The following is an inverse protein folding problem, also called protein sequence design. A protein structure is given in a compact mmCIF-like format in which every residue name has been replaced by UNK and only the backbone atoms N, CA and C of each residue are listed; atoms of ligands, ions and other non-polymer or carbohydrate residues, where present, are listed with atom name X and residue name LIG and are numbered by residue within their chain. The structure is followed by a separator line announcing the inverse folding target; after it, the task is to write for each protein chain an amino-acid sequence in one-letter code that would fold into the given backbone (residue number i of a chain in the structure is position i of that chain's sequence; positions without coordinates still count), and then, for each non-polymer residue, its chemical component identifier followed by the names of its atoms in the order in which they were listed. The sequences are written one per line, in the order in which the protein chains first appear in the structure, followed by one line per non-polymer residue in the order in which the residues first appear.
data_IF_897361984585
#
_entry.id   IF_897361984585
#
_cell.length_a   1.000
_cell.length_b   1.000
_cell.length_c   1.000
_cell.angle_alpha   90.00
_cell.angle_beta   90.00
_cell.angle_gamma   90.00
#
_symmetry.space_group_name_H-M   'P 1'
#
loop_
_entity.id
_entity.type
_entity.pdbx_description
1 polymer ?
#
# COMPACT_ATOMS: atom_id res chain seq x y z
N UNK A 1 3.05 6.40 5.50
CA UNK A 1 3.55 5.56 6.95
C UNK A 1 3.88 3.84 5.92
N UNK A 2 4.82 2.92 6.48
CA UNK A 2 5.32 2.02 6.02
C UNK A 2 3.93 0.98 6.23
N UNK A 3 2.98 0.12 5.59
CA UNK A 3 2.13 -0.85 5.60
C UNK A 3 1.96 -1.80 4.66
N UNK A 4 0.84 -2.65 4.51
CA UNK A 4 1.19 -3.87 4.00
C UNK A 4 0.05 -3.72 2.95
N UNK A 5 -0.23 -4.55 1.67
CA UNK A 5 -1.33 -4.66 0.67
C UNK A 5 -1.72 -6.25 1.19
N UNK A 6 -2.95 -6.51 1.40
CA UNK A 6 -3.19 -7.84 1.55
C UNK A 6 -3.96 -8.54 0.72
N UNK A 7 -4.59 -7.62 0.02
CA UNK A 7 -5.35 -8.33 -1.61
C UNK A 7 -5.85 -6.82 -2.24
N UNK A 8 -5.79 -6.67 -3.80
CA UNK A 8 -5.81 -6.76 -4.73
C UNK A 8 -7.73 -6.65 -5.01
N UNK A 9 -7.95 -5.40 -5.38
CA UNK A 9 -9.55 -5.73 -6.34
C UNK A 9 -9.63 -4.84 -7.34
N UNK A 10 -10.48 -5.01 -8.80
CA UNK A 10 -11.18 -4.31 -9.54
C UNK A 10 -12.25 -3.68 -9.40
N UNK A 11 -12.34 -2.33 -8.85
CA UNK A 11 -13.74 -1.74 -8.62
C UNK A 11 -14.08 -0.40 -9.40
N UNK A 12 -15.29 -0.83 -10.23
CA UNK A 12 -15.70 0.26 -11.32
C UNK A 12 -14.38 0.42 -12.62
N UNK A 13 -13.56 0.15 -12.93
CA UNK A 13 -12.09 0.05 -13.78
C UNK A 13 -11.29 0.21 -13.05
N UNK A 14 -11.43 0.78 -11.68
CA UNK A 14 -10.35 1.05 -11.13
C UNK A 14 -9.62 0.31 -10.06
N UNK A 15 -8.07 -0.33 -10.41
CA UNK A 15 -7.66 -1.06 -9.24
C UNK A 15 -7.69 -0.29 -7.53
N UNK A 16 -7.81 -1.31 -6.81
CA UNK A 16 -7.74 -0.79 -5.10
C UNK A 16 -6.60 -2.05 -4.44
N UNK A 17 -6.48 -1.08 -3.44
CA UNK A 17 -5.70 -2.58 -2.58
C UNK A 17 -6.53 -2.09 -0.98
N UNK A 18 -6.47 -3.38 -0.41
CA UNK A 18 -6.70 -3.57 1.20
C UNK A 18 -5.79 -3.43 1.32
N UNK A 19 -5.41 -1.83 2.46
CA UNK A 19 -4.34 -1.99 3.22
C UNK A 19 -4.01 -2.39 4.60
N UNK A 20 -3.40 -2.33 5.04
CA UNK A 20 -3.35 -2.58 6.30
C UNK A 20 -1.39 -1.35 7.24
N UNK A 21 -2.09 -0.77 8.00
CA UNK A 21 -0.54 0.11 8.45
C UNK A 21 -0.62 0.56 9.95
N UNK A 22 0.33 1.01 10.49
CA UNK A 22 0.58 1.36 11.89
C UNK A 22 0.64 3.64 11.82
N UNK A 23 -0.61 3.98 11.71
CA UNK A 23 -0.79 4.81 12.05
C UNK A 23 0.47 6.06 13.34
N UNK A 24 0.79 6.58 12.93
CA UNK A 24 2.13 7.57 14.40
C UNK A 24 1.31 8.91 14.11
N UNK A 25 0.56 9.03 13.51
CA UNK A 25 0.27 10.56 13.45
C UNK A 25 -0.02 10.78 15.12
N UNK A 26 -0.47 10.08 15.93
CA UNK A 26 -1.18 10.28 17.17
C UNK A 26 -0.26 9.72 18.39
N UNK A 27 -0.01 9.98 19.92
CA UNK A 27 0.54 10.04 20.65
C UNK A 27 0.47 8.52 21.49
N UNK A 28 -0.85 7.64 20.44
CA UNK A 28 -0.66 6.18 20.56
C UNK A 28 -0.64 5.60 19.34
N UNK A 29 0.55 4.90 18.94
CA UNK A 29 0.17 4.52 17.30
C UNK A 29 -1.10 3.63 17.46
N UNK A 30 -1.74 3.50 16.32
CA UNK A 30 -3.17 2.83 16.42
C UNK A 30 -2.80 1.99 14.54
N UNK A 31 -3.55 0.80 14.80
CA UNK A 31 -3.68 0.04 13.52
C UNK A 31 -4.66 0.72 12.75
N UNK A 32 -4.08 0.53 11.50
CA UNK A 32 -5.33 1.66 10.45
C UNK A 32 -5.69 0.23 9.18
N UNK A 33 -6.42 -0.04 8.67
CA UNK A 33 -7.22 -0.32 7.53
C UNK A 33 -8.29 0.34 6.62
N UNK A 34 -7.98 0.05 5.38
CA UNK A 34 -8.64 0.47 4.43
C UNK A 34 -8.63 0.25 3.01
N UNK A 35 -9.08 0.25 2.10
CA UNK A 35 -9.22 -0.33 0.90
C UNK A 35 -9.04 1.41 0.26
N UNK A 36 -7.39 1.42 -0.20
CA UNK A 36 -7.18 2.60 -0.75
C UNK A 36 -6.92 2.32 -2.52
N UNK A 37 -7.11 3.35 -3.33
CA UNK A 37 -6.68 3.54 -4.54
C UNK A 37 -5.52 3.72 -4.72
N UNK A 38 -4.73 3.08 -6.29
CA UNK A 38 -3.44 2.76 -6.32
C UNK A 38 -2.62 3.93 -6.42
N UNK A 39 -3.38 5.04 -6.72
CA UNK A 39 -2.63 6.56 -6.64
C UNK A 39 -1.91 7.51 -5.27
N UNK A 40 -2.68 6.33 -3.98
CA UNK A 40 -2.81 6.89 -2.63
C UNK A 40 -1.48 5.62 -2.24
N UNK A 41 -0.98 4.79 -3.06
CA UNK A 41 -0.14 3.87 -2.43
C UNK A 41 1.14 3.75 -3.23
N UNK A 42 2.29 4.14 -2.50
CA UNK A 42 3.47 4.19 -3.45
C UNK A 42 4.16 2.81 -2.68
N UNK A 43 4.87 2.21 -4.29
CA UNK A 43 5.90 0.87 -3.74
C UNK A 43 6.54 1.40 -2.67
N UNK A 44 6.78 0.40 -1.54
CA UNK A 44 8.15 0.88 -0.87
C UNK A 44 9.58 0.49 -2.19
N UNK A 45 10.81 1.00 -1.19
CA UNK A 45 11.71 1.10 -2.25
C UNK A 45 12.25 -0.41 -1.88
N UNK A 46 12.14 -1.12 -1.04
CA UNK A 46 12.42 -2.09 -0.44
C UNK A 46 11.22 -3.49 -0.75
N UNK A 47 10.08 -2.86 -1.72
CA UNK A 47 9.12 -3.65 -2.22
C UNK A 47 9.74 -4.72 -2.76
N UNK A 48 9.52 -5.96 -2.71
CA UNK A 48 10.27 -7.18 -3.20
C UNK A 48 9.58 -7.85 -4.98
N UNK A 49 8.46 -6.89 -4.74
CA UNK A 49 7.70 -6.65 -6.24
C UNK A 49 7.87 -5.34 -7.34
N UNK A 50 8.97 -4.53 -6.62
CA UNK A 50 9.45 -3.29 -7.44
C UNK A 50 10.21 -4.50 -7.76
N UNK A 51 9.93 -5.21 -9.00
CA UNK A 51 10.95 -5.94 -9.73
C UNK A 51 11.76 -5.26 -10.25
N UNK A 52 13.23 -5.60 -10.09
CA UNK A 52 14.36 -4.90 -10.13
C UNK A 52 14.50 -4.37 -11.82
N UNK A 53 13.94 -4.15 -12.61
CA UNK A 53 13.59 -3.78 -14.13
C UNK A 53 15.21 -3.11 -14.33
N UNK A 54 16.10 -3.44 -13.95
CA UNK A 54 17.67 -3.07 -14.31
C UNK A 54 17.61 -3.16 -16.11
N UNK A 55 16.66 -2.17 -16.77
CA UNK A 55 17.11 -2.23 -17.90
C UNK A 55 18.44 -2.27 -18.55
N UNK A 56 19.16 -3.18 -19.05
CA UNK A 56 20.43 -3.29 -19.77
C UNK A 56 21.42 -2.80 -19.23
#
# INVERSE_FOLDING_TARGET
MPGLVLKWELHKGRWRAWVIWVDTTYAAPEIRHAWLPVREIRPAKSDINVWNDRRR
#
